data_IF_778122803480
#
_entry.id   IF_778122803480
#
_cell.length_a   1.000
_cell.length_b   1.000
_cell.length_c   1.000
_cell.angle_alpha   90.00
_cell.angle_beta   90.00
_cell.angle_gamma   90.00
#
_symmetry.space_group_name_H-M   'P 1'
#
loop_
_entity.id
_entity.type
_entity.pdbx_description
1 polymer ?
#
# COMPACT_ATOMS: atom_id res chain seq x y z
N UNK A 1 -0.84 7.19 10.18
CA UNK A 1 -0.53 6.65 8.07
C UNK A 1 0.07 7.10 7.79
N UNK A 2 1.03 6.52 6.85
CA UNK A 2 1.92 7.38 5.94
C UNK A 2 1.63 6.90 4.62
N UNK A 3 1.78 7.92 4.34
CA UNK A 3 0.74 7.92 2.09
C UNK A 3 1.81 8.51 1.53
N UNK A 4 2.83 7.24 0.55
CA UNK A 4 3.69 7.97 -0.47
C UNK A 4 3.19 7.68 -1.37
N UNK A 5 3.35 8.94 -2.45
CA UNK A 5 3.58 9.68 -3.62
C UNK A 5 3.92 8.42 -4.54
N UNK A 6 3.30 8.71 -5.90
CA UNK A 6 3.63 8.44 -7.22
C UNK A 6 4.96 8.85 -7.59
N UNK A 7 5.60 8.43 -9.08
CA UNK A 7 6.88 9.08 -9.43
C UNK A 7 6.30 10.94 -9.88
N UNK A 8 7.30 11.33 -10.14
CA UNK A 8 7.00 12.93 -10.43
C UNK A 8 5.84 13.97 -9.45
N UNK A 9 5.91 13.86 -8.27
CA UNK A 9 4.77 14.46 -7.55
C UNK A 9 5.97 14.32 -6.21
N UNK A 10 5.22 15.37 -5.07
CA UNK A 10 5.30 15.55 -4.31
C UNK A 10 4.37 15.55 -3.26
N UNK A 11 4.09 14.93 -1.59
CA UNK A 11 3.43 14.92 -0.52
C UNK A 11 2.32 15.97 -0.50
N UNK A 12 2.38 17.24 -1.10
CA UNK A 12 1.51 17.96 -1.14
C UNK A 12 0.71 18.18 -2.00
N UNK A 13 1.06 17.59 -3.07
CA UNK A 13 0.68 17.40 -4.57
C UNK A 13 -0.47 16.53 -4.09
N UNK A 14 0.08 15.21 -3.90
CA UNK A 14 -0.45 14.07 -3.88
C UNK A 14 -1.68 13.98 -2.29
N UNK A 15 -1.52 14.79 -1.80
CA UNK A 15 -2.54 15.04 -0.69
C UNK A 15 -4.12 15.69 -0.90
N UNK A 16 -3.48 16.52 -2.25
CA UNK A 16 -4.56 17.40 -2.90
C UNK A 16 -5.95 17.02 -3.55
N UNK A 17 -5.06 15.46 -4.45
CA UNK A 17 -6.38 14.84 -4.56
C UNK A 17 -6.11 13.30 -4.45
N UNK A 18 -5.56 12.55 -3.32
CA UNK A 18 -5.60 11.52 -2.64
C UNK A 18 -6.48 11.92 -1.52
N UNK A 19 -6.42 12.73 -0.89
CA UNK A 19 -7.19 12.94 0.62
C UNK A 19 -7.37 11.77 0.91
N UNK A 20 -6.52 10.92 1.61
CA UNK A 20 -6.75 9.91 2.86
C UNK A 20 -7.43 10.26 3.61
N UNK A 21 -7.11 11.17 4.36
CA UNK A 21 -8.05 12.04 5.53
C UNK A 21 -9.35 11.88 5.85
N UNK A 22 -9.76 12.16 4.22
CA UNK A 22 -11.62 12.43 4.30
C UNK A 22 -12.27 10.73 4.39
N UNK A 23 -11.27 9.65 4.26
CA UNK A 23 -11.54 8.36 4.38
C UNK A 23 -11.17 7.53 6.24
N UNK A 24 -10.12 8.60 6.70
CA UNK A 24 -10.06 7.83 8.02
C UNK A 24 -10.73 8.81 8.98
N UNK A 25 -11.92 9.15 8.66
CA UNK A 25 -13.03 9.96 9.65
C UNK A 25 -12.16 10.28 11.19
N UNK A 26 -11.37 10.93 11.23
CA UNK A 26 -10.58 11.83 12.26
C UNK A 26 -9.71 10.39 13.27
N UNK A 27 -10.24 9.46 12.90
CA UNK A 27 -9.46 8.49 13.80
C UNK A 27 -7.76 8.12 13.72
N UNK A 28 -7.28 8.48 12.40
CA UNK A 28 -5.95 8.46 12.14
C UNK A 28 -5.35 9.88 11.77
N UNK A 29 -4.02 9.81 12.27
CA UNK A 29 -3.31 10.97 11.25
C UNK A 29 -2.51 10.48 9.93
N UNK A 30 -2.72 11.08 9.02
CA UNK A 30 -2.56 11.06 7.54
C UNK A 30 -1.49 11.83 7.12
N UNK A 31 -0.17 11.34 6.84
CA UNK A 31 1.02 11.99 6.69
C UNK A 31 1.20 11.82 5.38
N UNK A 32 1.62 12.80 4.58
CA UNK A 32 2.32 12.91 2.70
C UNK A 32 4.01 13.00 2.71
N UNK A 33 4.79 12.30 3.32
CA UNK A 33 6.08 12.41 3.01
C UNK A 33 6.62 12.78 1.48
N UNK A 34 7.60 13.81 1.85
CA UNK A 34 8.45 13.97 -0.05
C UNK A 34 9.93 13.32 0.11
N UNK A 35 9.84 12.94 -1.13
CA UNK A 35 11.25 12.12 -1.39
C UNK A 35 11.89 12.64 -1.35
N UNK A 36 13.43 12.46 -0.70
CA UNK A 36 14.65 13.24 -0.85
C UNK A 36 15.22 13.46 -2.20
N UNK A 37 14.51 12.72 -2.71
CA UNK A 37 15.68 12.96 -4.82
C UNK A 37 13.91 12.95 -5.53
N UNK A 38 14.41 13.00 -6.76
CA UNK A 38 13.22 12.94 -7.64
C UNK A 38 11.65 11.75 -7.66
N UNK A 39 12.22 10.93 -6.85
CA UNK A 39 11.72 9.65 -6.49
C UNK A 39 12.36 9.25 -5.46
N UNK A 40 11.24 7.71 -5.02
CA UNK A 40 12.02 6.99 -3.97
C UNK A 40 12.54 6.49 -4.31
N UNK A 41 13.73 5.76 -2.96
CA UNK A 41 14.67 4.67 -3.09
C UNK A 41 14.16 3.54 -2.80
N UNK A 42 14.04 2.88 -3.88
CA UNK A 42 12.86 1.08 -4.14
C UNK A 42 14.02 0.12 -3.46
N UNK A 43 15.33 0.61 -3.51
CA UNK A 43 16.43 -0.99 -3.44
C UNK A 43 17.43 -0.74 -2.12
N UNK A 44 17.87 0.68 -1.62
CA UNK A 44 18.60 0.91 -0.68
C UNK A 44 17.43 1.68 0.48
N UNK A 45 18.36 1.84 1.30
CA UNK A 45 17.83 2.06 2.97
C UNK A 45 17.69 3.48 3.20
N UNK A 46 17.53 4.23 2.25
CA UNK A 46 17.75 6.16 2.42
C UNK A 46 16.30 6.67 2.96
N UNK A 47 15.58 5.96 2.13
CA UNK A 47 14.03 6.56 2.54
C UNK A 47 13.04 5.28 3.45
N UNK A 48 13.99 4.46 3.78
CA UNK A 48 13.65 3.46 5.02
C UNK A 48 13.51 4.31 6.15
N UNK A 49 14.96 4.88 6.26
CA UNK A 49 15.68 5.26 7.18
C UNK A 49 15.20 6.37 7.36
N UNK A 50 14.38 7.51 6.22
CA UNK A 50 13.68 8.40 6.32
C UNK A 50 12.35 8.69 7.40
N UNK A 51 12.15 7.32 6.52
CA UNK A 51 10.45 6.78 7.16
C UNK A 51 10.47 6.69 8.44
N UNK A 52 11.34 5.81 9.18
CA UNK A 52 11.75 5.49 10.73
C UNK A 52 11.98 6.83 11.44
N UNK A 53 12.96 8.16 10.72
CA UNK A 53 12.96 8.92 11.60
C UNK A 53 11.59 10.01 11.47
N UNK A 54 10.54 9.80 10.41
CA UNK A 54 9.32 10.26 10.43
C UNK A 54 8.55 9.85 11.51
N UNK A 55 8.48 8.43 11.59
CA UNK A 55 7.37 8.21 12.85
C UNK A 55 7.90 8.36 13.93
N UNK A 56 9.36 8.01 14.60
CA UNK A 56 9.99 8.54 15.63
C UNK A 56 9.68 10.65 15.94
N UNK A 57 9.71 11.21 14.74
CA UNK A 57 9.56 12.61 15.06
C UNK A 57 7.80 12.83 15.47
N UNK A 58 7.11 12.00 14.80
CA UNK A 58 5.45 12.19 14.89
C UNK A 58 5.18 11.76 16.41
N UNK A 59 5.41 10.32 16.95
CA UNK A 59 5.86 9.87 17.84
C UNK A 59 6.36 10.54 19.09
N UNK A 60 7.32 11.28 19.06
CA UNK A 60 7.88 12.65 19.96
C UNK A 60 7.13 13.40 20.16
N UNK A 61 5.85 13.95 19.13
CA UNK A 61 5.63 15.65 19.23
C UNK A 61 3.69 15.02 19.88
N UNK A 62 3.28 14.35 19.12
CA UNK A 62 1.92 13.55 19.07
C UNK A 62 1.61 12.05 19.78
N UNK A 63 0.27 11.79 20.22
CA UNK A 63 -0.08 10.80 21.02
C UNK A 63 0.06 9.81 20.04
N UNK A 64 1.29 9.11 19.20
CA UNK A 64 0.69 8.01 18.53
C UNK A 64 1.16 6.77 18.87
N UNK A 65 0.30 5.82 18.60
CA UNK A 65 0.53 4.62 18.70
C UNK A 65 1.38 3.82 18.32
N UNK A 66 2.89 3.36 18.13
CA UNK A 66 3.31 2.99 17.58
C UNK A 66 3.24 1.44 16.70
N UNK A 67 1.80 1.02 17.40
CA UNK A 67 1.32 -0.47 17.30
C UNK A 67 0.19 -0.20 16.32
N UNK A 68 -0.09 0.89 15.43
CA UNK A 68 -0.64 1.30 14.91
C UNK A 68 -0.28 2.10 14.04
N UNK A 69 0.84 1.98 13.28
CA UNK A 69 1.64 2.41 12.01
C UNK A 69 1.29 1.57 10.55
N UNK A 70 0.10 2.26 9.67
CA UNK A 70 0.24 1.94 8.29
C UNK A 70 0.78 2.73 7.70
N UNK A 71 1.35 1.66 6.11
CA UNK A 71 1.75 2.35 5.44
C UNK A 71 0.84 2.00 4.17
N UNK A 72 0.70 3.31 3.34
CA UNK A 72 -0.24 2.93 2.03
C UNK A 72 0.83 3.55 0.97
N UNK A 73 1.10 3.20 -0.37
CA UNK A 73 2.03 3.99 -1.80
C UNK A 73 1.10 4.02 -2.78
N UNK A 74 0.99 4.82 -3.51
CA UNK A 74 0.55 4.57 -5.44
C UNK A 74 1.41 4.44 -6.04
N UNK A 75 1.75 3.65 -7.15
CA UNK A 75 2.71 3.57 -8.49
C UNK A 75 4.17 3.54 -7.61
N UNK A 76 4.97 4.62 -8.12
CA UNK A 76 6.35 3.90 -7.50
C UNK A 76 6.45 4.43 -5.69
N UNK A 77 5.40 4.91 -4.89
CA UNK A 77 5.14 4.93 -3.95
C UNK A 77 5.05 3.99 -3.00
N UNK A 78 4.02 2.60 -3.71
CA UNK A 78 3.81 1.44 -3.85
C UNK A 78 5.07 0.74 -4.05
N UNK A 79 6.03 0.80 -4.87
CA UNK A 79 7.33 -0.27 -4.73
C UNK A 79 7.64 0.49 -3.53
N UNK A 80 8.37 1.48 -3.03
CA UNK A 80 8.64 2.07 -1.21
C UNK A 80 7.90 1.07 -0.69
N UNK A 81 6.86 0.85 -0.78
CA UNK A 81 5.79 0.20 0.70
C UNK A 81 6.01 -0.91 0.53
N UNK A 82 6.23 -1.65 -0.63
CA UNK A 82 6.77 -3.09 -0.77
C UNK A 82 8.12 -3.32 0.07
N UNK A 83 8.97 -2.55 -0.31
CA UNK A 83 10.64 -2.12 0.31
C UNK A 83 10.39 -2.07 1.71
N UNK A 84 9.77 -1.07 2.11
CA UNK A 84 9.42 -1.12 3.81
C UNK A 84 9.00 -1.94 4.15
N UNK A 85 7.90 -2.91 4.10
CA UNK A 85 7.34 -4.01 4.64
C UNK A 85 7.90 -5.10 4.61
N UNK A 86 9.27 -5.30 3.66
CA UNK A 86 9.65 -6.48 3.38
C UNK A 86 11.12 -6.37 4.57
N UNK A 87 11.96 -5.17 4.05
CA UNK A 87 12.82 -4.42 5.07
C UNK A 87 12.79 -4.42 6.71
N UNK A 88 11.90 -3.63 6.61
CA UNK A 88 11.32 -3.05 8.44
C UNK A 88 10.18 -3.26 8.58
N UNK A 89 9.50 -4.78 8.73
CA UNK A 89 8.66 -4.71 9.02
C UNK A 89 8.01 -4.49 10.06
N UNK A 90 9.00 -3.96 11.17
CA UNK A 90 9.10 -3.57 12.41
C UNK A 90 8.76 -2.12 12.53
N UNK A 91 8.65 -1.66 11.55
CA UNK A 91 7.91 -0.07 11.74
C UNK A 91 6.66 0.27 11.45
N UNK A 92 5.83 -1.49 10.86
CA UNK A 92 4.50 -0.77 10.06
C UNK A 92 3.75 -2.10 10.09
N UNK A 93 2.29 -2.02 11.29
CA UNK A 93 1.43 -2.96 11.10
C UNK A 93 1.12 -3.82 10.12
N UNK A 94 0.75 -2.63 8.84
CA UNK A 94 0.22 -3.55 7.76
C UNK A 94 0.72 -2.20 6.31
N UNK A 95 0.69 -2.82 4.84
CA UNK A 95 1.00 -2.18 4.04
C UNK A 95 -0.53 -2.35 3.02
N UNK A 96 -0.53 -1.40 2.74
CA UNK A 96 -1.46 -1.09 1.07
C UNK A 96 -0.47 -0.55 0.35
N UNK A 97 -0.82 -1.55 -0.85
CA UNK A 97 -0.13 -0.64 -2.20
C UNK A 97 -1.17 -0.91 -3.56
N UNK A 98 -1.14 0.40 -4.54
CA UNK A 98 -2.15 1.03 -5.05
C UNK A 98 -1.27 0.88 -6.65
N UNK A 99 -1.68 -0.54 -7.15
CA UNK A 99 -0.93 0.35 -8.75
C UNK A 99 0.46 -0.02 -9.21
N UNK A 100 1.20 -0.52 -7.81
CA UNK A 100 2.81 -0.63 -7.66
C UNK A 100 3.37 -1.54 -7.85
N UNK A 101 4.44 -2.36 -8.65
CA UNK A 101 5.25 -3.44 -8.63
C UNK A 101 5.84 -3.61 -7.77
N UNK A 102 6.20 -5.02 -7.23
CA UNK A 102 7.11 -5.16 -6.06
C UNK A 102 8.36 -5.55 -6.87
N UNK A 103 9.82 -5.31 -6.25
CA UNK A 103 11.05 -5.66 -6.97
C UNK A 103 10.98 -6.33 -6.09
N UNK A 104 12.40 -7.27 -6.71
CA UNK A 104 12.62 -8.25 -6.41
C UNK A 104 13.23 -8.33 -4.72
N UNK A 105 12.48 -8.76 -3.90
CA UNK A 105 13.28 -8.69 -2.55
C UNK A 105 13.46 -9.84 -2.08
N UNK A 106 14.54 -10.15 -1.26
CA UNK A 106 14.42 -11.39 -0.04
C UNK A 106 14.40 -10.96 1.05
N UNK A 107 14.23 -12.16 1.65
CA UNK A 107 14.25 -11.80 3.70
C UNK A 107 13.33 -11.45 3.99
N UNK A 108 11.57 -11.55 2.98
CA UNK A 108 10.46 -10.73 3.98
C UNK A 108 10.26 -11.44 4.85
N UNK A 109 9.93 -10.97 5.60
CA UNK A 109 8.93 -11.41 7.48
C UNK A 109 7.75 -11.23 6.79
N UNK A 110 6.55 -12.56 7.21
CA UNK A 110 5.29 -12.51 7.13
C UNK A 110 4.55 -10.90 8.21
N UNK A 111 3.60 -10.32 6.92
CA UNK A 111 3.46 -8.91 7.51
C UNK A 111 1.92 -8.75 6.52
N UNK A 112 0.59 -8.34 7.24
CA UNK A 112 -0.44 -7.64 6.60
C UNK A 112 0.00 -7.30 4.85
N UNK A 113 -0.82 -7.44 3.79
CA UNK A 113 -0.58 -7.00 2.88
C UNK A 113 -1.92 -6.48 2.03
N UNK A 114 -2.49 -5.62 1.93
CA UNK A 114 -3.59 -4.97 0.64
C UNK A 114 -2.65 -4.51 -0.70
N UNK A 115 -2.97 -5.30 -2.16
CA UNK A 115 -2.95 -5.02 -2.85
C UNK A 115 -4.05 -4.76 -3.69
N UNK A 116 -4.03 -3.27 -4.70
CA UNK A 116 -5.29 -3.26 -5.54
C UNK A 116 -4.36 -2.63 -6.34
N UNK A 117 -5.19 -3.54 -7.56
CA UNK A 117 -4.89 -2.87 -9.12
C UNK A 117 -5.91 -2.66 -9.92
N UNK A 118 -5.83 -1.54 -10.85
CA UNK A 118 -6.79 -1.50 -12.12
C UNK A 118 -6.41 -2.59 -13.26
N UNK A 119 -7.33 -3.29 -14.05
CA UNK A 119 -7.14 -4.16 -14.72
C UNK A 119 -6.81 -3.22 -15.95
N UNK A 120 -6.53 -1.91 -16.16
CA UNK A 120 -6.52 -0.76 -17.41
C UNK A 120 -4.91 -0.32 -17.23
N UNK A 121 -4.66 -0.61 -16.24
CA UNK A 121 -3.37 0.05 -15.92
C UNK A 121 -2.13 0.16 -17.09
N UNK A 122 -1.51 1.33 -17.33
CA UNK A 122 -0.81 0.78 -18.83
C UNK A 122 0.81 0.93 -18.25
N UNK A 123 0.83 2.00 -17.16
CA UNK A 123 2.05 2.84 -16.66
C UNK A 123 2.37 1.27 -15.54
N UNK A 124 2.06 0.61 -14.75
CA UNK A 124 2.40 -0.57 -13.98
C UNK A 124 1.11 -1.52 -14.35
N UNK A 125 1.64 -2.67 -14.62
CA UNK A 125 0.70 -3.63 -15.74
C UNK A 125 0.11 -4.49 -14.28
N UNK A 126 -0.96 -4.69 -14.52
CA UNK A 126 -1.79 -5.88 -13.64
C UNK A 126 -1.32 -6.79 -13.15
N UNK A 127 -0.67 -7.37 -14.06
CA UNK A 127 -0.35 -8.86 -13.45
C UNK A 127 0.90 -8.49 -12.45
N UNK A 128 1.28 -7.13 -12.58
CA UNK A 128 2.57 -6.83 -11.33
C UNK A 128 2.03 -6.95 -9.99
N UNK A 129 0.68 -6.58 -10.01
CA UNK A 129 0.07 -6.29 -8.75
C UNK A 129 -0.11 -8.23 -8.46
N UNK A 130 -1.16 -8.53 -9.22
CA UNK A 130 -0.90 -10.11 -8.85
C UNK A 130 0.05 -10.39 -8.24
N UNK A 131 1.39 -10.73 -9.30
CA UNK A 131 2.73 -11.59 -8.92
C UNK A 131 3.01 -10.68 -7.30
N UNK A 132 2.63 -9.45 -7.31
CA UNK A 132 3.22 -9.20 -5.87
C UNK A 132 2.61 -9.68 -5.24
N UNK A 133 0.74 -9.76 -4.76
CA UNK A 133 0.05 -10.24 -3.59
C UNK A 133 0.64 -11.87 -3.59
N UNK A 134 0.76 -12.59 -5.00
CA UNK A 134 0.99 -14.19 -4.65
C UNK A 134 2.37 -14.19 -3.90
N UNK A 135 3.57 -13.43 -4.36
CA UNK A 135 4.67 -12.96 -3.33
C UNK A 135 4.45 -12.93 -1.92
N UNK A 136 3.95 -11.69 -1.36
CA UNK A 136 3.25 -11.89 -0.37
C UNK A 136 2.93 -12.92 0.19
N UNK A 137 1.91 -13.38 -0.54
CA UNK A 137 1.11 -14.79 0.13
C UNK A 137 2.34 -15.93 0.85
N UNK A 138 3.57 -15.97 -0.51
CA UNK A 138 4.36 -16.75 -0.62
C UNK A 138 4.93 -16.69 1.20
N UNK A 139 5.39 -15.37 1.31
CA UNK A 139 6.23 -14.99 2.34
C UNK A 139 5.42 -15.37 3.62
N UNK A 140 3.95 -15.09 3.62
CA UNK A 140 3.01 -15.27 4.82
C UNK A 140 2.72 -16.87 4.90
N UNK A 141 3.47 -17.52 4.34
CA UNK A 141 3.20 -18.85 4.35
C UNK A 141 1.22 -19.40 3.72
N UNK A 142 0.43 -18.58 3.41
CA UNK A 142 -0.81 -18.62 3.25
C UNK A 142 -0.89 -19.97 1.69
N UNK A 143 -2.20 -20.22 1.48
CA UNK A 143 -2.93 -21.27 0.75
C UNK A 143 -2.12 -20.09 -0.88
N UNK A 144 -2.14 -20.84 -1.97
CA UNK A 144 -1.14 -20.34 -3.48
C UNK A 144 -2.47 -20.17 -3.88
N UNK A 145 -3.94 -20.59 -3.49
CA UNK A 145 -5.28 -20.62 -3.93
C UNK A 145 -6.25 -19.48 -2.84
N UNK A 146 -6.34 -18.33 -3.77
CA UNK A 146 -7.45 -17.18 -3.10
C UNK A 146 -8.15 -17.47 -2.77
N UNK A 147 -9.04 -17.31 -2.03
CA UNK A 147 -10.89 -17.19 -2.16
C UNK A 147 -11.27 -15.81 -2.21
N UNK A 148 -12.76 -15.60 -2.93
CA UNK A 148 -13.17 -14.74 -3.16
C UNK A 148 -13.88 -13.93 -1.75
N UNK A 149 -13.35 -12.42 -1.38
CA UNK A 149 -13.16 -12.06 -0.04
C UNK A 149 -14.40 -10.78 -0.40
N UNK A 150 -14.70 -10.25 -1.09
CA UNK A 150 -15.35 -8.70 -1.62
C UNK A 150 -15.30 -8.30 -3.01
N UNK A 151 -16.51 -9.30 -3.74
CA UNK A 151 -16.83 -9.19 -4.70
C UNK A 151 -17.46 -7.78 -5.40
N UNK A 152 -17.67 -7.15 -4.71
CA UNK A 152 -18.04 -5.59 -4.80
C UNK A 152 -17.00 -4.68 -5.59
N UNK A 153 -15.62 -5.19 -4.97
CA UNK A 153 -14.20 -4.28 -5.02
C UNK A 153 -13.26 -5.37 -5.37
N UNK A 154 -14.04 -6.66 -6.30
CA UNK A 154 -13.16 -7.58 -6.93
C UNK A 154 -11.96 -8.13 -6.33
N UNK A 155 -12.17 -8.13 -4.92
CA UNK A 155 -11.21 -8.86 -3.83
C UNK A 155 -11.43 -10.52 -4.16
N UNK A 156 -10.10 -10.93 -3.49
CA UNK A 156 -9.95 -11.98 -3.09
C UNK A 156 -8.85 -11.81 -2.02
N UNK A 157 -8.82 -13.12 -0.74
CA UNK A 157 -7.97 -13.13 0.21
C UNK A 157 -7.20 -14.84 0.04
N UNK A 158 -6.11 -14.54 0.58
CA UNK A 158 -5.32 -15.83 0.68
C UNK A 158 -5.41 -16.28 2.12
N UNK A 159 -5.47 -17.58 1.92
CA UNK A 159 -6.00 -18.28 3.21
C UNK A 159 -5.41 -18.85 3.85
N UNK A 160 -5.22 -19.23 5.43
CA UNK A 160 -4.40 -20.15 5.64
C UNK A 160 -2.82 -19.95 6.03
N UNK A 161 -2.39 -18.58 6.20
CA UNK A 161 -1.21 -18.29 6.52
C UNK A 161 -0.85 -18.50 7.91
N UNK A 162 0.88 -18.96 7.77
CA UNK A 162 1.47 -18.96 9.07
C UNK A 162 1.23 -18.39 10.42
N UNK A 163 1.44 -16.93 10.47
CA UNK A 163 0.86 -15.96 11.22
C UNK A 163 -0.56 -15.79 10.97
N UNK A 164 -0.51 -14.89 12.35
CA UNK A 164 -2.24 -13.73 12.23
C UNK A 164 -1.74 -12.85 11.02
N UNK A 165 -1.27 -13.12 9.97
CA UNK A 165 -1.67 -12.32 8.69
C UNK A 165 -2.77 -12.58 7.54
N UNK A 166 -2.40 -11.51 6.87
CA UNK A 166 -3.58 -11.66 5.37
C UNK A 166 -3.03 -11.13 4.78
N UNK A 167 -3.75 -11.42 3.25
CA UNK A 167 -3.12 -11.12 1.96
C UNK A 167 -4.43 -11.26 0.85
N UNK A 168 -4.55 -9.65 0.91
CA UNK A 168 -5.48 -9.31 -0.09
C UNK A 168 -5.17 -8.78 -1.21
N UNK A 169 -5.27 -9.64 -2.61
CA UNK A 169 -5.68 -8.86 -3.85
C UNK A 169 -7.16 -8.00 -4.19
N UNK A 170 -7.20 -6.43 -4.79
CA UNK A 170 -8.45 -6.24 -5.15
C UNK A 170 -8.00 -5.56 -6.49
N UNK A 171 -8.76 -6.52 -7.69
CA UNK A 171 -8.92 -6.04 -9.33
C UNK A 171 -10.33 -4.92 -9.40
N UNK A 172 -9.33 -3.50 -9.13
CA UNK A 172 -10.44 -2.59 -9.90
C UNK A 172 -10.56 -3.00 -11.51
N UNK A 173 -11.82 -3.05 -11.56
CA UNK A 173 -12.54 -3.34 -13.15
C UNK A 173 -12.90 -2.39 -13.40
N UNK A 174 -13.39 -1.33 -12.85
CA UNK A 174 -14.17 -0.10 -13.02
C UNK A 174 -13.27 0.81 -14.38
N UNK A 175 -14.37 0.33 -15.33
CA UNK A 175 -13.72 1.21 -16.68
C UNK A 175 -15.17 2.18 -17.39
N UNK A 176 -14.84 3.53 -17.75
CA UNK A 176 -15.18 4.68 -18.02
C UNK A 176 -14.82 5.02 -19.31
N UNK A 177 -15.42 4.90 -20.45
CA UNK A 177 -14.61 6.04 -21.90
C UNK A 177 -14.70 6.73 -22.02
N UNK A 178 -15.19 7.75 -21.13
CA UNK A 178 -15.23 9.05 -20.87
C UNK A 178 -13.78 9.59 -20.34
N UNK A 179 -13.39 8.53 -19.81
CA UNK A 179 -12.26 8.92 -18.72
C UNK A 179 -11.12 9.17 -19.64
N UNK A 180 -10.45 10.17 -18.90
CA UNK A 180 -9.07 10.36 -19.96
C UNK A 180 -7.65 9.48 -19.33
N UNK A 181 -7.17 8.59 -20.57
CA UNK A 181 -6.53 7.56 -20.58
C UNK A 181 -5.56 7.58 -19.25
N UNK A 182 -5.17 8.98 -18.74
CA UNK A 182 -3.93 8.85 -17.30
C UNK A 182 -4.83 8.63 -16.28
N UNK A 183 -5.88 8.52 -16.13
CA UNK A 183 -6.91 7.54 -15.29
C UNK A 183 -6.75 6.27 -15.03
N UNK A 184 -6.20 5.37 -16.17
CA UNK A 184 -6.41 4.14 -15.96
C UNK A 184 -5.46 3.79 -14.34
N UNK A 185 -4.37 5.00 -14.40
CA UNK A 185 -3.08 4.46 -13.31
C UNK A 185 -4.10 5.47 -11.88
N UNK A 186 -4.43 4.79 -10.94
CA UNK A 186 -5.05 5.86 -10.48
C UNK A 186 -5.74 4.87 -9.22
N UNK A 187 -5.41 5.39 -8.14
CA UNK A 187 -6.47 4.22 -6.86
C UNK A 187 -7.68 5.32 -6.91
N UNK A 188 -9.13 4.58 -7.10
CA UNK A 188 -10.16 5.24 -6.72
C UNK A 188 -10.57 5.59 -5.55
N UNK A 189 -11.78 6.48 -5.35
CA UNK A 189 -12.14 6.82 -3.80
C UNK A 189 -12.94 5.66 -3.25
N UNK A 190 -13.22 4.60 -3.79
CA UNK A 190 -13.92 3.55 -3.04
C UNK A 190 -12.59 2.38 -2.50
N UNK A 191 -11.69 2.53 -3.12
CA UNK A 191 -10.61 1.72 -2.81
C UNK A 191 -9.44 2.48 -1.62
N UNK A 192 -9.95 3.58 -1.40
CA UNK A 192 -9.54 4.38 -0.24
C UNK A 192 -10.12 4.06 1.22
N UNK A 193 -11.70 4.21 0.71
CA UNK A 193 -12.32 4.02 1.93
C UNK A 193 -11.96 2.42 2.35
N UNK A 194 -11.86 1.63 1.27
CA UNK A 194 -11.58 -0.50 1.57
C UNK A 194 -10.34 -0.10 2.09
N UNK A 195 -9.38 0.46 1.61
CA UNK A 195 -7.70 0.25 2.58
C UNK A 195 -8.04 0.85 3.83
N UNK A 196 -8.43 1.66 4.27
CA UNK A 196 -8.64 2.19 5.83
C UNK A 196 -9.86 0.90 6.33
N UNK A 197 -10.70 0.80 5.98
CA UNK A 197 -11.77 -0.56 6.45
C UNK A 197 -10.75 -1.26 6.52
N UNK A 198 -10.37 -2.26 6.05
CA UNK A 198 -9.34 -2.93 5.62
C UNK A 198 -7.77 -2.93 6.79
N UNK A 199 -7.45 -1.74 6.93
CA UNK A 199 -5.99 -1.50 7.68
C UNK A 199 -7.07 -1.86 9.54
N UNK A 200 -8.18 -1.48 9.65
CA UNK A 200 -8.90 -1.47 10.97
C UNK A 200 -9.25 -2.84 11.45
N UNK A 201 -9.24 -4.06 10.48
CA UNK A 201 -9.54 -5.12 10.83
C UNK A 201 -8.19 -6.23 10.81
N UNK A 202 -6.97 -5.84 10.37
CA UNK A 202 -5.80 -6.44 10.29
C UNK A 202 -5.72 -7.18 12.01
N UNK A 203 -4.90 -8.27 12.24
CA UNK A 203 -4.81 -8.79 13.55
C UNK A 203 -4.09 -7.75 14.47
#
# INVERSE_FOLDING_TARGET
MLTFHGWYTNGRDFQKWFKMEDHVEGAAFTVYPDSKGPTWDVVGNTDLDFTADVIDALTNAYCIDRTHVFALGFSYGGKLVHHLGCKRPDLVRAISVGDGSWQEETGCRPLPVLVTHRTRDDDELPAWGRNAAQRWAKVNGCSDVPEESDAAHGCVAYRGCKAPTTVTFCEDRHFDPTWPKEWNHTIREEYRSLTWSWFNRVP
#
